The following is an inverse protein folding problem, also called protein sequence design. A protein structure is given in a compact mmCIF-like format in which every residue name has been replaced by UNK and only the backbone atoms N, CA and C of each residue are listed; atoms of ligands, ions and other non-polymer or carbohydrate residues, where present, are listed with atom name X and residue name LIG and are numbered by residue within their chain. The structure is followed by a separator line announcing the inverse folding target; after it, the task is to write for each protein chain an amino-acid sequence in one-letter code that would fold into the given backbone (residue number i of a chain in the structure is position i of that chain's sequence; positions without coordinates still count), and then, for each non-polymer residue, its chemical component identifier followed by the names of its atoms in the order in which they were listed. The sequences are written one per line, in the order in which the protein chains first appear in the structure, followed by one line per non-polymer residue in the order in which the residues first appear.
data_IF_153979669000
#
_entry.id   IF_153979669000
#
_cell.length_a   1.000
_cell.length_b   1.000
_cell.length_c   1.000
_cell.angle_alpha   90.00
_cell.angle_beta   90.00
_cell.angle_gamma   90.00
#
_symmetry.space_group_name_H-M   'P 1'
#
loop_
_entity.id
_entity.type
_entity.pdbx_description
1 polymer ?
#
# COMPACT_ATOMS: atom_id res chain seq x y z
N UNK A 1 -3.50 25.31 -41.91
CA UNK A 1 -3.27 24.40 -41.53
C UNK A 1 -3.10 24.05 -40.50
N UNK A 2 -3.81 23.33 -39.70
CA UNK A 2 -4.06 23.04 -38.21
C UNK A 2 -3.49 21.81 -38.44
N UNK A 3 -2.66 21.37 -37.65
CA UNK A 3 -2.55 19.21 -37.66
C UNK A 3 -3.55 19.11 -36.73
N UNK A 4 -3.58 17.88 -36.66
CA UNK A 4 -4.38 16.98 -36.42
C UNK A 4 -4.21 17.39 -35.22
N UNK A 5 -5.29 17.96 -33.90
CA UNK A 5 -5.34 17.73 -32.53
C UNK A 5 -4.56 16.68 -31.69
N UNK A 6 -3.90 16.39 -31.26
CA UNK A 6 -3.33 14.95 -30.91
C UNK A 6 -4.80 14.52 -30.37
N UNK A 7 -4.87 13.18 -30.68
CA UNK A 7 -5.68 12.73 -29.69
C UNK A 7 -6.19 12.53 -28.47
N UNK A 8 -7.02 12.64 -27.53
CA UNK A 8 -6.64 12.67 -26.28
C UNK A 8 -6.52 11.40 -25.56
N UNK A 9 -5.39 10.90 -25.24
CA UNK A 9 -4.65 9.56 -24.94
C UNK A 9 -5.48 9.65 -23.52
N UNK A 10 -6.71 9.50 -22.74
CA UNK A 10 -7.52 9.08 -22.08
C UNK A 10 -6.55 9.37 -20.23
N UNK A 11 -6.53 10.81 -20.03
CA UNK A 11 -5.74 10.99 -18.44
C UNK A 11 -6.84 10.68 -17.59
N UNK A 12 -8.10 9.78 -18.18
CA UNK A 12 -8.70 9.46 -16.83
C UNK A 12 -8.13 7.85 -15.73
N UNK A 13 -7.36 7.02 -16.67
CA UNK A 13 -6.95 5.69 -16.14
C UNK A 13 -5.83 6.04 -15.28
N UNK A 14 -5.26 7.29 -15.32
CA UNK A 14 -4.38 7.89 -14.44
C UNK A 14 -4.90 8.76 -13.22
N UNK A 15 -6.34 8.88 -13.15
CA UNK A 15 -6.43 9.99 -11.73
C UNK A 15 -7.18 8.79 -10.87
N UNK A 16 -6.92 8.08 -10.76
CA UNK A 16 -7.90 7.01 -9.24
C UNK A 16 -6.29 6.25 -8.39
N UNK A 17 -5.06 6.66 -8.30
CA UNK A 17 -3.99 6.52 -7.65
C UNK A 17 -4.58 6.84 -5.96
N UNK A 18 -5.16 6.20 -5.36
CA UNK A 18 -6.02 6.86 -3.97
C UNK A 18 -4.47 7.35 -3.36
N UNK A 19 -4.24 8.10 -3.06
CA UNK A 19 -2.57 9.00 -2.05
C UNK A 19 -2.66 8.40 -1.20
N UNK A 20 -1.79 7.02 -0.90
CA UNK A 20 -1.13 6.68 -0.08
C UNK A 20 -0.89 7.77 1.05
N UNK A 21 -0.29 7.83 2.38
CA UNK A 21 0.00 9.56 2.86
C UNK A 21 1.18 8.08 3.58
N UNK A 22 1.35 7.32 3.75
CA UNK A 22 2.44 6.24 4.82
C UNK A 22 2.31 4.90 4.08
N UNK A 23 3.77 4.33 4.02
CA UNK A 23 4.23 3.45 3.43
C UNK A 23 4.53 2.23 4.52
N UNK A 24 4.29 1.46 4.91
CA UNK A 24 4.86 0.90 6.18
C UNK A 24 5.81 -1.05 5.72
N UNK A 25 6.51 -0.70 5.75
CA UNK A 25 6.99 -1.67 5.00
C UNK A 25 8.18 -2.74 6.26
N UNK A 26 7.70 -3.76 6.52
CA UNK A 26 7.93 -5.09 7.43
C UNK A 26 8.77 -5.87 6.76
N UNK A 27 9.67 -6.58 7.24
CA UNK A 27 10.41 -7.51 7.01
C UNK A 27 9.70 -8.82 8.47
N UNK A 28 9.73 -9.51 7.86
CA UNK A 28 9.13 -10.38 8.48
C UNK A 28 9.38 -12.06 8.17
N UNK A 29 9.83 -12.97 9.27
CA UNK A 29 10.36 -13.74 9.32
C UNK A 29 9.94 -15.19 10.15
N UNK A 30 8.99 -16.18 10.12
CA UNK A 30 8.34 -17.22 11.03
C UNK A 30 7.92 -16.68 11.85
N UNK A 31 6.89 -15.47 11.74
CA UNK A 31 5.89 -14.43 12.75
C UNK A 31 4.70 -14.67 12.20
N UNK A 32 4.07 -15.66 12.36
CA UNK A 32 2.61 -15.92 11.77
C UNK A 32 1.78 -15.71 12.80
N UNK A 33 2.15 -15.76 14.21
CA UNK A 33 1.39 -15.82 15.32
C UNK A 33 1.32 -14.46 15.93
N UNK A 34 2.43 -13.33 15.62
CA UNK A 34 2.72 -11.91 15.90
C UNK A 34 1.90 -10.83 14.78
N UNK A 35 1.94 -11.13 13.49
CA UNK A 35 1.59 -10.42 12.45
C UNK A 35 0.06 -9.98 12.52
N UNK A 36 -0.86 -10.63 12.93
CA UNK A 36 -2.31 -10.08 13.33
C UNK A 36 -2.50 -9.10 14.23
N UNK A 37 -1.43 -9.29 15.27
CA UNK A 37 -1.90 -8.29 16.55
C UNK A 37 -1.37 -7.04 15.83
N UNK A 38 -0.02 -7.11 15.74
CA UNK A 38 0.82 -6.22 14.97
C UNK A 38 0.00 -4.97 13.84
N UNK A 39 -0.67 -6.02 12.94
CA UNK A 39 -2.11 -5.31 11.93
C UNK A 39 -3.02 -4.86 12.85
N UNK A 40 -3.31 -5.26 14.11
CA UNK A 40 -4.46 -4.73 14.65
C UNK A 40 -3.85 -3.13 15.16
N UNK A 41 -2.55 -2.75 16.09
CA UNK A 41 -2.19 -1.72 16.59
C UNK A 41 -1.98 -0.95 15.76
N UNK A 42 -0.92 -1.23 14.16
CA UNK A 42 -0.74 -0.18 12.95
C UNK A 42 -2.60 0.06 12.90
N UNK A 43 -3.34 -0.76 12.49
CA UNK A 43 -4.37 -0.20 12.25
C UNK A 43 -5.41 1.35 13.04
N UNK A 44 -5.65 0.64 14.28
CA UNK A 44 -5.62 1.58 15.25
C UNK A 44 -5.18 2.99 15.30
N UNK A 45 -3.63 2.92 15.10
CA UNK A 45 -2.81 4.33 15.57
C UNK A 45 -3.05 4.87 14.63
N UNK A 46 -3.39 4.58 13.18
CA UNK A 46 -3.58 4.78 11.48
C UNK A 46 -4.79 6.11 11.70
N UNK A 47 -5.65 4.74 12.49
CA UNK A 47 -7.52 5.75 12.26
C UNK A 47 -7.36 6.27 13.47
N UNK A 48 -6.44 6.22 14.24
CA UNK A 48 -6.64 7.46 15.25
C UNK A 48 -6.06 9.05 14.43
N UNK A 49 -4.96 8.36 13.47
CA UNK A 49 -4.38 9.81 12.98
C UNK A 49 -5.10 10.44 11.29
N UNK A 50 -6.04 9.79 11.32
CA UNK A 50 -6.39 10.21 10.04
C UNK A 50 -5.70 10.05 8.75
N UNK A 51 -5.07 8.79 8.48
CA UNK A 51 -4.02 8.59 7.26
C UNK A 51 -4.35 7.63 6.51
N UNK A 52 -4.56 7.78 5.44
CA UNK A 52 -4.56 6.41 4.52
C UNK A 52 -2.95 5.54 4.41
N UNK A 53 -2.85 4.27 4.60
CA UNK A 53 -1.34 3.95 4.92
C UNK A 53 -1.90 2.43 4.01
N UNK A 54 -0.63 1.60 3.81
CA UNK A 54 -0.54 0.26 3.02
C UNK A 54 0.51 -0.08 4.37
N UNK A 55 0.46 -1.66 4.00
CA UNK A 55 1.76 -2.53 4.79
C UNK A 55 1.70 -3.12 4.21
N UNK A 56 3.31 -4.01 3.97
CA UNK A 56 3.56 -4.56 3.36
C UNK A 56 4.79 -5.23 4.13
N UNK A 57 4.11 -6.90 4.25
CA UNK A 57 5.08 -7.83 4.28
C UNK A 57 5.64 -8.17 3.51
N UNK A 58 7.17 -8.26 3.98
CA UNK A 58 8.02 -8.73 3.12
C UNK A 58 8.66 -10.21 3.67
N UNK A 59 8.73 -11.28 3.12
CA UNK A 59 9.14 -12.73 3.57
C UNK A 59 10.20 -12.62 3.15
N UNK A 60 11.18 -12.41 4.55
CA UNK A 60 12.48 -12.34 4.60
C UNK A 60 13.44 -14.03 4.89
N UNK A 61 12.57 -14.94 4.13
CA UNK A 61 13.22 -16.19 3.51
C UNK A 61 12.61 -17.22 5.08
N UNK A 62 10.96 -17.41 5.48
CA UNK A 62 10.69 -17.72 6.28
C UNK A 62 10.51 -18.98 5.85
N UNK A 63 10.15 -20.02 6.62
CA UNK A 63 10.08 -21.86 6.50
C UNK A 63 8.50 -21.92 6.85
N UNK A 64 7.79 -21.17 7.40
CA UNK A 64 6.57 -21.20 7.76
C UNK A 64 5.89 -20.44 6.73
N UNK A 65 4.41 -20.28 6.63
CA UNK A 65 3.57 -19.62 5.82
C UNK A 65 3.06 -18.24 6.25
N UNK A 66 4.46 -17.51 6.13
CA UNK A 66 4.19 -15.87 6.48
C UNK A 66 4.27 -15.94 5.06
#
# INVERSE_FOLDING_TARGET
MDGPSRPAFNDTILQKVEKVDISIIIPAKDEEESIPELCQWIARVMEEAGLRFEVLFIDDGSTDNT
#
